data_IF_614187545150
#
_entry.id   IF_614187545150
#
_cell.length_a   1.000
_cell.length_b   1.000
_cell.length_c   1.000
_cell.angle_alpha   90.00
_cell.angle_beta   90.00
_cell.angle_gamma   90.00
#
_symmetry.space_group_name_H-M   'P 1'
#
loop_
_entity.id
_entity.type
_entity.pdbx_description
1 polymer ?
#
# COMPACT_ATOMS: atom_id res chain seq x y z
N UNK A 1 14.09 -0.73 17.91
CA UNK A 1 14.17 -0.97 16.72
C UNK A 1 14.31 -0.05 15.09
N UNK A 2 14.86 -0.24 14.76
CA UNK A 2 15.10 0.75 13.75
C UNK A 2 15.50 0.01 12.34
N UNK A 3 14.49 0.84 10.95
CA UNK A 3 14.57 1.04 9.95
C UNK A 3 14.57 1.57 8.53
N UNK A 4 15.02 1.57 7.73
CA UNK A 4 14.79 2.40 6.35
C UNK A 4 13.63 2.14 5.77
N UNK A 5 13.02 3.37 5.45
CA UNK A 5 11.70 3.09 4.33
C UNK A 5 11.68 4.11 3.20
N UNK A 6 11.48 4.35 1.74
CA UNK A 6 11.90 5.28 1.01
C UNK A 6 12.59 6.11 1.36
N UNK A 7 13.80 5.76 1.71
CA UNK A 7 14.97 6.72 1.64
C UNK A 7 14.94 7.31 3.30
N UNK A 8 13.79 6.73 3.93
CA UNK A 8 13.84 7.86 5.70
C UNK A 8 14.20 6.65 6.50
N UNK A 9 14.82 6.97 7.85
CA UNK A 9 15.41 5.98 8.81
C UNK A 9 14.27 6.48 10.17
N UNK A 10 13.93 5.34 10.57
CA UNK A 10 12.80 5.48 11.25
C UNK A 10 13.59 4.37 12.56
N UNK A 11 12.88 5.07 13.58
CA UNK A 11 13.30 4.47 14.89
C UNK A 11 11.68 4.15 15.58
N UNK A 12 11.96 2.80 16.33
CA UNK A 12 10.67 2.17 16.66
C UNK A 12 10.76 2.47 18.00
N UNK A 13 9.84 2.71 19.28
CA UNK A 13 10.09 2.51 20.79
C UNK A 13 8.70 1.35 20.84
N UNK A 14 9.02 1.30 21.86
CA UNK A 14 8.17 0.10 22.68
C UNK A 14 6.71 0.96 22.24
N UNK A 15 5.20 0.23 21.92
CA UNK A 15 3.97 -0.06 21.94
C UNK A 15 3.99 0.64 20.52
N UNK A 16 4.97 0.98 19.98
CA UNK A 16 4.70 1.44 18.61
C UNK A 16 3.99 0.20 17.67
N UNK A 17 3.30 1.18 16.79
CA UNK A 17 2.53 0.03 15.30
C UNK A 17 3.45 0.50 14.35
N UNK A 18 3.46 -0.59 13.33
CA UNK A 18 4.59 -0.37 12.07
C UNK A 18 3.84 -1.61 11.32
N UNK A 19 3.49 -0.65 9.63
CA UNK A 19 2.80 -0.65 8.51
C UNK A 19 3.83 -1.14 7.82
N UNK A 20 3.99 -1.66 7.00
CA UNK A 20 4.62 -1.83 5.56
C UNK A 20 4.02 -2.32 4.54
N UNK A 21 3.21 -1.76 4.02
CA UNK A 21 2.53 -1.77 2.72
C UNK A 21 2.97 -2.46 1.73
N UNK A 22 4.20 -3.14 2.00
CA UNK A 22 5.62 -3.66 0.80
C UNK A 22 6.48 -3.87 1.30
N UNK A 23 6.74 -5.42 2.20
CA UNK A 23 7.96 -5.92 3.09
C UNK A 23 9.24 -5.05 2.11
N UNK A 24 9.56 -5.11 1.05
CA UNK A 24 10.59 -4.51 0.13
C UNK A 24 10.74 -2.71 0.44
N UNK A 25 10.08 -2.41 0.59
CA UNK A 25 10.12 -0.77 1.01
C UNK A 25 10.81 -0.81 2.17
N UNK A 26 10.96 -2.02 2.99
CA UNK A 26 12.23 -1.71 4.54
C UNK A 26 12.99 -2.38 4.06
N UNK A 27 14.41 -1.20 4.72
CA UNK A 27 15.72 -2.40 4.38
C UNK A 27 16.52 -1.73 5.71
N UNK A 28 17.03 -2.30 5.99
CA UNK A 28 18.44 -1.91 7.32
C UNK A 28 17.77 -1.88 8.22
N UNK A 29 17.19 -3.26 8.54
CA UNK A 29 16.35 -3.43 9.55
C UNK A 29 17.84 -3.76 10.78
N UNK A 30 17.44 -3.55 12.18
CA UNK A 30 18.11 -3.41 13.13
C UNK A 30 17.16 -3.19 14.98
N UNK A 31 17.65 -4.13 15.63
CA UNK A 31 16.72 -4.43 16.67
C UNK A 31 17.89 -4.82 17.92
N UNK A 32 17.33 -4.41 19.33
CA UNK A 32 17.83 -4.48 20.25
C UNK A 32 17.71 -5.72 20.90
N UNK A 33 18.75 -6.52 21.57
CA UNK A 33 18.67 -7.51 22.52
C UNK A 33 17.16 -8.25 23.02
N UNK A 34 16.89 -6.65 23.64
CA UNK A 34 14.90 -7.27 24.27
C UNK A 34 14.00 -7.09 23.24
N UNK A 35 14.57 -6.40 22.44
CA UNK A 35 12.96 -6.76 21.40
C UNK A 35 11.80 -7.60 20.89
N UNK A 36 10.62 -6.99 21.57
CA UNK A 36 9.83 -8.22 21.18
C UNK A 36 8.65 -7.19 20.21
N UNK A 37 8.05 -8.07 19.28
CA UNK A 37 7.11 -7.53 18.53
C UNK A 37 6.17 -9.23 17.80
N UNK A 38 5.18 -8.67 18.09
CA UNK A 38 4.24 -9.33 16.93
C UNK A 38 4.32 -9.29 15.20
N UNK A 39 4.23 -10.14 14.48
CA UNK A 39 4.07 -9.63 13.29
C UNK A 39 3.46 -10.52 12.52
N UNK A 40 2.27 -10.01 11.70
CA UNK A 40 1.23 -10.07 10.53
C UNK A 40 1.47 -10.27 9.30
N UNK A 41 1.34 -10.81 8.42
CA UNK A 41 1.60 -10.53 6.92
C UNK A 41 0.11 -10.86 6.04
N UNK A 42 -0.31 -9.82 5.40
CA UNK A 42 -1.43 -9.74 5.02
C UNK A 42 -1.34 -9.61 3.47
N UNK A 43 -2.38 -10.18 2.89
CA UNK A 43 -2.40 -10.16 1.11
C UNK A 43 -2.60 -8.72 0.99
N UNK A 44 -2.34 -7.72 0.02
CA UNK A 44 -2.55 -6.25 -0.82
C UNK A 44 -4.00 -6.39 -0.88
N UNK A 45 -4.02 -7.56 -1.71
CA UNK A 45 -5.76 -7.52 -2.08
C UNK A 45 -6.94 -7.90 -1.14
N UNK A 46 -6.26 -8.46 -0.13
CA UNK A 46 -7.43 -8.20 0.94
C UNK A 46 -7.46 -6.83 1.42
N UNK A 47 -6.18 -5.97 2.03
CA UNK A 47 -6.41 -4.98 2.87
C UNK A 47 -7.17 -4.18 1.74
N UNK A 48 -6.64 -3.71 0.39
CA UNK A 48 -7.02 -2.82 -0.45
C UNK A 48 -8.84 -3.01 0.25
N UNK A 49 -9.49 -4.36 -0.54
CA UNK A 49 -10.49 -4.41 -0.39
C UNK A 49 -11.49 -3.82 0.94
N UNK A 50 -10.65 -3.63 2.08
CA UNK A 50 -11.46 -3.32 2.93
C UNK A 50 -11.16 -1.74 2.79
N UNK A 51 -10.08 -1.06 2.75
CA UNK A 51 -9.85 0.37 1.98
C UNK A 51 -10.86 0.68 1.62
N UNK A 52 -11.34 0.12 0.07
CA UNK A 52 -12.46 0.45 -0.77
C UNK A 52 -13.70 0.37 -0.10
N UNK A 53 -14.11 -0.12 0.89
CA UNK A 53 -15.30 -0.42 1.30
C UNK A 53 -16.15 1.43 2.03
N UNK A 54 -15.03 1.78 2.26
CA UNK A 54 -15.26 3.12 2.76
C UNK A 54 -14.55 4.30 2.51
N UNK A 55 -15.18 5.48 2.46
CA UNK A 55 -14.42 6.62 2.36
C UNK A 55 -13.36 7.06 3.17
N UNK A 56 -13.20 7.10 4.53
CA UNK A 56 -12.27 7.08 5.12
C UNK A 56 -11.41 6.37 5.68
N UNK A 57 -11.51 4.82 4.93
CA UNK A 57 -10.97 3.66 4.76
C UNK A 57 -9.45 3.59 3.58
N UNK A 58 -9.90 4.82 2.93
CA UNK A 58 -9.20 5.09 1.16
C UNK A 58 -7.82 5.85 2.15
N UNK A 59 -8.34 6.75 2.97
CA UNK A 59 -7.83 8.15 3.69
C UNK A 59 -6.56 7.51 4.20
N UNK A 60 -6.97 6.42 5.70
CA UNK A 60 -6.25 5.79 6.03
C UNK A 60 -5.18 4.97 5.74
N UNK A 61 -5.62 4.28 3.91
CA UNK A 61 -4.85 3.35 3.42
C UNK A 61 -3.55 4.42 3.42
N UNK A 62 -3.69 5.09 2.16
CA UNK A 62 -3.12 6.31 1.53
C UNK A 62 -2.00 6.99 2.23
N UNK A 63 -2.75 7.15 3.66
CA UNK A 63 -1.49 7.95 4.91
C UNK A 63 -0.27 6.78 5.28
N UNK A 64 -1.23 5.51 5.44
CA UNK A 64 -0.57 4.25 6.24
C UNK A 64 0.71 4.68 4.87
N UNK A 65 0.81 4.28 3.29
CA UNK A 65 1.72 4.27 2.54
C UNK A 65 2.52 5.28 2.77
N UNK A 66 2.86 6.43 3.21
CA UNK A 66 3.58 7.44 3.58
C UNK A 66 4.51 7.36 4.80
N UNK A 67 4.05 7.11 6.03
CA UNK A 67 4.25 6.70 7.33
C UNK A 67 4.02 5.62 8.21
N UNK A 68 5.06 4.62 7.67
CA UNK A 68 4.59 3.22 8.08
C UNK A 68 4.70 3.26 9.70
N UNK A 69 4.88 4.05 10.29
CA UNK A 69 4.91 3.91 11.83
C UNK A 69 3.82 5.12 12.96
N UNK A 70 3.30 4.54 13.53
CA UNK A 70 1.96 4.96 14.47
C UNK A 70 2.29 4.74 15.45
N UNK A 71 2.42 5.75 15.94
CA UNK A 71 2.30 6.16 17.67
C UNK A 71 1.67 5.82 18.65
N UNK A 72 0.85 4.69 19.25
CA UNK A 72 -0.27 4.55 19.45
C UNK A 72 -0.13 5.09 21.17
N UNK A 73 -1.61 5.48 21.89
CA UNK A 73 -1.69 5.79 22.80
C UNK A 73 -1.81 4.75 23.86
N UNK A 74 -1.33 4.76 25.53
CA UNK A 74 -1.83 3.69 25.74
C UNK A 74 -3.02 2.38 26.15
N UNK A 75 -4.51 3.16 25.55
CA UNK A 75 -5.72 2.45 24.89
C UNK A 75 -5.45 1.53 23.90
N UNK A 76 -5.07 2.34 22.61
CA UNK A 76 -5.01 1.81 21.37
C UNK A 76 -4.05 1.03 21.48
N UNK A 77 -2.98 0.83 21.89
CA UNK A 77 -2.15 -0.18 22.16
C UNK A 77 -2.54 -1.45 22.72
N UNK A 78 -3.21 -1.20 23.48
CA UNK A 78 -4.01 -2.38 24.64
C UNK A 78 -5.39 -2.92 23.65
N UNK A 79 -5.40 -2.41 22.80
CA UNK A 79 -6.75 -2.86 21.96
C UNK A 79 -5.99 -3.17 20.59
N UNK A 80 -5.05 -2.73 20.13
CA UNK A 80 -4.33 -3.44 18.74
C UNK A 80 -3.78 -4.55 19.37
N UNK A 81 -3.25 -4.94 20.88
CA UNK A 81 -2.30 -6.08 21.40
C UNK A 81 -3.89 -7.04 21.29
N UNK A 82 -4.81 -6.73 22.08
CA UNK A 82 -6.05 -7.46 21.92
C UNK A 82 -6.46 -8.23 21.28
N UNK A 83 -6.27 -7.27 19.82
CA UNK A 83 -6.60 -7.92 18.65
C UNK A 83 -5.78 -8.84 18.18
N UNK A 84 -4.83 -8.82 17.75
CA UNK A 84 -3.63 -9.30 17.29
C UNK A 84 -3.55 -10.64 18.28
N UNK A 85 -3.69 -10.92 20.01
CA UNK A 85 -3.73 -11.95 20.97
C UNK A 85 -4.46 -12.82 20.31
N UNK A 86 -6.08 -12.54 20.07
CA UNK A 86 -7.33 -12.87 19.48
C UNK A 86 -7.28 -13.51 18.81
N UNK A 87 -6.84 -12.63 17.36
CA UNK A 87 -6.48 -13.70 16.36
C UNK A 87 -5.48 -14.94 16.00
N UNK A 88 -4.41 -14.68 16.46
CA UNK A 88 -3.70 -15.74 17.15
C UNK A 88 -4.42 -17.15 17.67
N UNK A 89 -4.84 -16.79 18.61
CA UNK A 89 -5.37 -17.46 19.12
C UNK A 89 -6.44 -18.48 18.36
N UNK A 90 -7.44 -17.63 17.52
CA UNK A 90 -8.01 -18.10 16.41
C UNK A 90 -7.66 -18.80 15.46
N UNK A 91 -6.58 -18.49 15.19
CA UNK A 91 -5.91 -19.16 14.04
C UNK A 91 -4.89 -20.45 14.34
N UNK A 92 -5.27 -20.39 15.88
CA UNK A 92 -4.61 -22.17 16.03
C UNK A 92 -5.76 -22.66 16.16
N UNK A 93 -6.57 -22.46 16.60
CA UNK A 93 -8.02 -23.33 16.57
C UNK A 93 -8.71 -24.10 15.30
N UNK A 94 -8.54 -25.50 15.71
CA UNK A 94 -8.85 -26.68 14.69
C UNK A 94 -10.29 -26.59 14.76
N UNK A 95 -11.31 -26.80 13.17
CA UNK A 95 -12.27 -27.28 13.48
C UNK A 95 -13.32 -26.73 13.47
N UNK A 96 -12.97 -24.84 13.55
CA UNK A 96 -14.26 -24.06 13.33
C UNK A 96 -14.26 -24.38 11.48
N UNK A 97 -15.78 -24.09 11.52
CA UNK A 97 -16.83 -24.30 10.64
C UNK A 97 -16.65 -23.53 9.57
N UNK A 98 -16.51 -22.24 9.65
CA UNK A 98 -16.82 -20.95 8.92
C UNK A 98 -14.78 -20.23 9.77
N UNK A 99 -14.21 -21.44 9.29
CA UNK A 99 -12.51 -20.49 10.00
C UNK A 99 -12.01 -19.08 9.15
N UNK A 100 -12.09 -19.45 7.73
CA UNK A 100 -11.78 -18.28 6.88
C UNK A 100 -12.49 -16.88 7.12
N UNK A 101 -13.66 -17.21 7.10
CA UNK A 101 -14.67 -15.57 7.14
C UNK A 101 -14.29 -15.04 8.63
N UNK A 102 -14.24 -16.50 9.67
CA UNK A 102 -14.31 -15.40 11.02
C UNK A 102 -12.88 -14.63 10.89
N UNK A 103 -11.72 -15.40 10.42
CA UNK A 103 -10.66 -14.61 9.94
C UNK A 103 -10.49 -13.40 9.76
N UNK A 104 -11.37 -13.59 8.61
CA UNK A 104 -11.25 -12.38 7.94
C UNK A 104 -12.09 -11.29 8.34
N UNK A 105 -13.47 -11.51 8.66
CA UNK A 105 -14.11 -10.44 9.47
C UNK A 105 -13.04 -9.80 10.85
N UNK A 106 -12.77 -10.78 12.04
CA UNK A 106 -11.50 -10.12 12.35
C UNK A 106 -10.46 -9.34 12.12
N UNK A 107 -9.46 -9.78 10.86
CA UNK A 107 -8.83 -8.58 10.28
C UNK A 107 -9.44 -7.44 9.80
N UNK A 108 -10.71 -7.68 9.00
CA UNK A 108 -11.82 -6.65 8.91
C UNK A 108 -11.77 -5.65 9.89
N UNK A 109 -11.95 -6.26 11.11
CA UNK A 109 -11.99 -4.93 12.49
C UNK A 109 -10.98 -4.59 12.81
N UNK A 110 -9.79 -5.23 13.33
CA UNK A 110 -8.32 -4.58 13.32
C UNK A 110 -7.85 -3.45 12.58
N UNK A 111 -8.55 -3.77 11.05
CA UNK A 111 -7.42 -2.89 9.82
C UNK A 111 -8.72 -1.95 9.76
N UNK A 112 -9.88 -1.69 10.34
CA UNK A 112 -10.41 -0.59 10.56
C UNK A 112 -10.28 0.28 11.82
N UNK A 113 -10.15 -0.35 12.78
CA UNK A 113 -9.40 0.56 14.10
C UNK A 113 -8.34 0.95 13.68
N UNK A 114 -7.29 0.20 13.01
CA UNK A 114 -6.20 0.74 12.71
C UNK A 114 -6.52 2.04 11.74
N UNK A 115 -7.30 2.07 10.55
CA UNK A 115 -7.65 3.34 10.02
C UNK A 115 -8.27 4.79 10.83
N UNK A 116 -8.78 4.08 11.86
CA UNK A 116 -9.61 4.93 12.61
C UNK A 116 -8.31 5.41 13.71
N UNK A 117 -7.46 4.81 14.14
CA UNK A 117 -6.28 5.39 15.06
C UNK A 117 -5.64 6.27 14.29
N UNK A 118 -5.53 6.34 12.85
CA UNK A 118 -4.44 6.63 12.04
C UNK A 118 -4.79 8.16 11.45
N UNK A 119 -6.62 7.74 11.38
CA UNK A 119 -7.44 9.20 11.48
C UNK A 119 -7.33 10.28 12.49
N UNK A 120 -7.37 9.61 13.68
CA UNK A 120 -7.21 10.66 15.17
C UNK A 120 -6.29 11.21 15.09
N UNK A 121 -5.12 10.79 14.70
CA UNK A 121 -3.52 10.84 14.98
C UNK A 121 -3.28 12.05 13.50
N UNK A 122 -3.94 12.53 13.14
CA UNK A 122 -4.31 13.31 12.05
C UNK A 122 -5.61 14.22 12.08
N UNK A 123 -5.36 15.68 11.91
CA UNK A 123 -6.53 16.30 11.89
C UNK A 123 -7.42 16.13 10.38
N UNK A 124 -7.71 15.06 9.89
CA UNK A 124 -8.19 14.58 8.88
C UNK A 124 -9.75 15.21 8.80
N UNK A 125 -10.35 15.45 10.32
CA UNK A 125 -12.01 16.30 10.22
C UNK A 125 -11.93 17.56 9.46
N UNK A 126 -11.28 17.87 8.62
CA UNK A 126 -11.22 19.04 7.54
C UNK A 126 -11.26 18.17 5.95
N UNK A 127 -11.68 17.51 5.56
CA UNK A 127 -11.57 16.29 4.53
C UNK A 127 -13.15 16.20 4.40
N UNK A 128 -13.74 16.99 3.27
CA UNK A 128 -15.04 16.77 3.20
C UNK A 128 -15.67 15.24 2.85
N UNK A 129 -16.68 14.91 2.79
CA UNK A 129 -17.30 13.53 2.13
C UNK A 129 -16.98 13.46 1.01
N UNK A 130 -16.92 14.37 0.09
CA UNK A 130 -16.99 14.75 -1.43
C UNK A 130 -14.93 14.35 -1.94
N UNK A 131 -14.37 15.29 -1.37
CA UNK A 131 -12.97 14.90 -1.31
C UNK A 131 -12.83 13.63 -1.43
N UNK A 132 -13.12 12.56 0.07
CA UNK A 132 -13.01 11.39 0.10
C UNK A 132 -13.88 10.76 -0.82
N UNK A 133 -14.74 10.30 -1.53
CA UNK A 133 -15.39 9.70 -2.81
C UNK A 133 -14.89 9.94 -3.94
N UNK A 134 -14.12 10.75 -4.36
CA UNK A 134 -13.27 11.41 -5.33
C UNK A 134 -12.06 10.49 -5.47
N UNK A 135 -11.26 10.47 -3.94
CA UNK A 135 -10.28 9.68 -3.77
C UNK A 135 -10.64 8.19 -3.84
N UNK A 136 -11.70 7.39 -3.65
CA UNK A 136 -12.17 6.34 -3.25
C UNK A 136 -12.40 5.81 -4.88
N UNK A 137 -12.52 6.58 -5.64
CA UNK A 137 -13.23 6.20 -7.06
C UNK A 137 -11.74 6.23 -7.31
N UNK A 138 -11.16 6.86 -7.74
CA UNK A 138 -9.61 7.26 -7.78
C UNK A 138 -8.78 5.69 -7.87
N UNK A 139 -8.80 5.30 -6.72
CA UNK A 139 -8.03 4.14 -5.79
C UNK A 139 -8.62 2.87 -6.59
N UNK A 140 -10.13 2.45 -6.53
CA UNK A 140 -10.75 1.92 -7.23
C UNK A 140 -9.90 1.77 -8.53
N UNK A 141 -10.04 2.58 -9.44
CA UNK A 141 -9.53 2.68 -10.67
C UNK A 141 -8.13 1.95 -11.25
N UNK A 142 -7.51 2.49 -9.84
CA UNK A 142 -6.10 2.29 -9.82
C UNK A 142 -6.13 0.14 -9.20
N UNK A 143 -6.99 0.11 -8.39
CA UNK A 143 -6.70 -1.55 -7.91
C UNK A 143 -7.44 -2.68 -9.00
N UNK A 144 -8.53 -1.73 -10.22
CA UNK A 144 -9.38 -2.31 -11.51
C UNK A 144 -7.57 -2.66 -12.15
N UNK A 145 -6.70 -1.95 -11.88
CA UNK A 145 -5.56 -2.17 -13.33
C UNK A 145 -5.85 -1.15 -14.06
N UNK A 146 -6.19 0.00 -13.94
CA UNK A 146 -6.99 0.62 -15.16
C UNK A 146 -5.42 1.35 -15.93
N UNK A 147 -4.36 1.23 -14.72
CA UNK A 147 -2.94 1.70 -15.02
C UNK A 147 -2.19 0.98 -15.66
N UNK A 148 -2.80 -0.49 -15.89
CA UNK A 148 -1.89 -1.45 -17.13
C UNK A 148 -1.85 -0.52 -18.26
N UNK A 149 -3.30 -0.30 -18.64
CA UNK A 149 -3.77 0.65 -19.85
C UNK A 149 -2.86 1.95 -20.17
N UNK A 150 -3.44 2.90 -19.43
CA UNK A 150 -3.81 4.10 -19.27
C UNK A 150 -2.67 4.93 -17.62
N UNK A 151 -2.04 5.43 -18.31
CA UNK A 151 -0.85 5.84 -17.17
C UNK A 151 -1.01 7.62 -17.61
N UNK A 152 -1.82 8.03 -18.35
CA UNK A 152 -2.07 9.42 -18.27
C UNK A 152 -3.21 10.00 -17.16
N UNK A 153 -2.72 11.04 -16.28
CA UNK A 153 -3.68 11.84 -15.64
C UNK A 153 -5.08 12.30 -15.97
N UNK A 154 -5.09 12.63 -17.54
CA UNK A 154 -6.04 13.51 -17.77
C UNK A 154 -7.20 12.01 -18.30
N UNK A 155 -6.94 10.87 -18.19
CA UNK A 155 -7.94 9.53 -18.05
C UNK A 155 -8.19 9.66 -17.12
N UNK A 156 -7.84 9.75 -15.98
CA UNK A 156 -8.34 9.26 -14.79
C UNK A 156 -9.58 10.47 -14.12
N UNK A 157 -8.82 11.60 -14.49
CA UNK A 157 -9.47 12.79 -14.14
C UNK A 157 -10.95 12.72 -15.03
N UNK A 158 -10.79 12.68 -16.28
CA UNK A 158 -12.09 12.54 -17.15
C UNK A 158 -13.18 11.29 -16.45
N UNK A 159 -12.43 10.53 -16.05
CA UNK A 159 -13.43 9.23 -15.48
C UNK A 159 -13.97 9.67 -14.18
N UNK A 160 -13.61 10.61 -13.36
CA UNK A 160 -14.18 11.08 -12.17
C UNK A 160 -15.17 12.47 -12.38
N UNK A 161 -14.95 12.94 -13.92
CA UNK A 161 -15.52 13.78 -13.82
C UNK A 161 -15.10 15.16 -12.98
N UNK A 162 -13.67 15.30 -13.21
CA UNK A 162 -12.80 16.56 -12.17
C UNK A 162 -11.61 16.88 -13.27
N UNK A 163 -11.10 18.25 -12.80
CA UNK A 163 -9.74 18.02 -13.76
C UNK A 163 -8.92 17.91 -13.19
N UNK A 164 -7.57 17.24 -14.24
CA UNK A 164 -6.46 16.92 -13.58
C UNK A 164 -5.57 17.29 -12.96
N UNK A 165 -5.53 18.72 -12.55
CA UNK A 165 -4.94 19.50 -11.95
C UNK A 165 -5.95 19.17 -9.85
N UNK A 166 -7.28 19.19 -9.68
CA UNK A 166 -7.59 19.31 -8.92
C UNK A 166 -7.68 17.91 -8.13
N UNK A 167 -7.46 16.57 -8.94
CA UNK A 167 -7.11 15.16 -8.74
C UNK A 167 -5.33 15.26 -8.11
N UNK A 168 -5.01 15.99 -8.91
CA UNK A 168 -3.40 15.97 -7.92
C UNK A 168 -3.57 16.67 -7.07
N UNK A 169 -4.37 17.63 -6.57
CA UNK A 169 -4.27 18.17 -5.49
C UNK A 169 -4.98 17.96 -4.77
N UNK A 170 -5.93 17.15 -4.48
CA UNK A 170 -6.89 16.47 -3.18
C UNK A 170 -5.86 15.03 -3.30
N UNK A 171 -5.26 14.22 -3.70
CA UNK A 171 -3.91 13.55 -3.51
C UNK A 171 -3.23 13.92 -3.04
N UNK A 172 -2.48 14.99 -3.11
CA UNK A 172 -1.24 15.71 -2.31
C UNK A 172 -1.94 15.84 -1.05
N UNK A 173 -3.11 17.17 -1.06
CA UNK A 173 -3.72 17.58 0.50
C UNK A 173 -3.74 16.06 1.53
N UNK A 174 -4.29 14.29 0.94
CA UNK A 174 -4.39 13.36 1.83
C UNK A 174 -3.02 12.39 1.53
N UNK A 175 -2.26 12.74 0.91
CA UNK A 175 -1.44 11.94 1.30
C UNK A 175 0.17 12.32 0.43
N UNK A 176 0.23 13.26 0.54
CA UNK A 176 1.54 14.49 0.21
C UNK A 176 2.12 14.20 -1.31
N UNK A 177 1.45 13.65 -1.65
CA UNK A 177 1.94 13.06 -3.51
C UNK A 177 0.64 13.19 -4.41
N UNK A 178 1.24 13.72 -5.21
CA UNK A 178 0.56 13.77 -6.60
C UNK A 178 -0.32 12.51 -6.96
N UNK A 179 -1.31 12.60 -7.86
CA UNK A 179 -2.20 11.60 -8.67
C UNK A 179 -1.15 10.28 -9.93
N UNK A 180 -0.39 11.42 -9.71
CA UNK A 180 0.93 10.45 -10.88
C UNK A 180 1.60 10.01 -10.32
N UNK A 181 2.28 10.68 -9.05
CA UNK A 181 3.03 9.43 -8.31
C UNK A 181 2.31 7.76 -8.06
N UNK A 182 0.79 7.96 -7.45
CA UNK A 182 0.03 6.70 -7.02
C UNK A 182 -0.19 6.20 -8.98
N UNK A 183 -0.59 7.00 -9.85
CA UNK A 183 -0.14 5.82 -11.18
C UNK A 183 0.87 5.03 -11.23
N UNK A 184 1.58 5.66 -11.20
CA UNK A 184 3.51 5.40 -11.60
C UNK A 184 3.79 4.16 -10.45
N UNK A 185 3.66 4.48 -8.95
CA UNK A 185 3.78 3.38 -7.85
C UNK A 185 2.87 2.24 -8.34
N UNK A 186 1.58 2.17 -8.99
CA UNK A 186 0.91 1.12 -9.13
C UNK A 186 1.48 0.11 -10.76
N UNK A 187 1.56 1.04 -11.28
CA UNK A 187 2.71 0.43 -12.74
C UNK A 187 3.79 -0.29 -12.40
N UNK A 188 4.06 0.83 -11.56
CA UNK A 188 5.52 -0.23 -11.37
C UNK A 188 5.73 -1.73 -10.40
N UNK A 189 5.04 -1.35 -9.33
CA UNK A 189 4.62 -2.29 -8.43
C UNK A 189 4.20 -3.54 -9.52
N UNK A 190 3.43 -3.67 -10.53
CA UNK A 190 2.76 -4.52 -10.88
C UNK A 190 4.38 -4.97 -12.29
N UNK A 191 4.61 -4.10 -12.91
CA UNK A 191 6.02 -4.62 -13.86
C UNK A 191 7.03 -5.17 -13.01
N UNK A 192 7.01 -4.95 -11.85
CA UNK A 192 8.14 -5.36 -11.11
C UNK A 192 7.83 -6.90 -11.04
N UNK A 193 6.54 -6.98 -10.40
CA UNK A 193 6.00 -7.95 -10.43
C UNK A 193 6.12 -8.98 -11.43
N UNK A 194 5.57 -8.49 -12.59
CA UNK A 194 5.81 -9.06 -13.94
C UNK A 194 7.67 -9.73 -14.27
N UNK A 195 8.51 -9.15 -14.08
CA UNK A 195 9.47 -8.80 -14.09
C UNK A 195 10.42 -10.01 -13.46
N UNK A 196 9.79 -10.36 -12.16
CA UNK A 196 10.17 -11.71 -11.62
C UNK A 196 10.03 -12.47 -11.85
N UNK A 197 8.94 -13.16 -13.05
CA UNK A 197 8.71 -14.09 -13.61
C UNK A 197 9.59 -14.51 -14.95
N UNK A 198 10.66 -15.25 -14.74
CA UNK A 198 11.94 -15.37 -15.82
C UNK A 198 11.42 -15.53 -17.37
N UNK A 199 10.37 -16.50 -17.30
CA UNK A 199 9.84 -16.97 -18.34
C UNK A 199 9.06 -16.17 -19.42
N UNK A 200 9.09 -15.08 -18.75
CA UNK A 200 7.86 -14.07 -19.29
C UNK A 200 9.13 -13.10 -19.91
N UNK A 201 8.98 -12.96 -21.68
CA UNK A 201 9.59 -11.92 -22.64
C UNK A 201 8.84 -10.61 -22.23
N UNK A 202 10.59 -9.48 -22.06
CA UNK A 202 10.18 -8.09 -21.80
C UNK A 202 9.15 -8.08 -23.13
N UNK A 203 9.18 -8.48 -24.10
CA UNK A 203 8.10 -7.70 -25.18
C UNK A 203 6.59 -7.89 -24.64
N UNK A 204 6.49 -9.57 -24.35
CA UNK A 204 4.87 -9.54 -23.57
C UNK A 204 4.92 -9.16 -22.36
N UNK A 205 6.15 -8.32 -21.37
CA UNK A 205 5.56 -7.24 -20.79
C UNK A 205 5.28 -6.04 -21.17
N UNK A 206 5.23 -5.42 -22.09
CA UNK A 206 5.61 -4.40 -22.25
C UNK A 206 4.06 -4.10 -23.40
N UNK A 207 3.97 -5.12 -23.89
CA UNK A 207 2.65 -5.50 -24.57
C UNK A 207 1.42 -5.60 -23.20
N UNK A 208 1.52 -6.34 -22.63
CA UNK A 208 0.39 -6.38 -21.62
C UNK A 208 0.20 -5.50 -20.62
N UNK A 209 1.73 -4.53 -20.63
CA UNK A 209 1.47 -2.86 -19.98
C UNK A 209 0.87 -1.95 -20.61
N UNK A 210 0.69 -2.19 -22.29
CA UNK A 210 -0.04 -1.27 -23.26
C UNK A 210 1.58 -0.19 -23.65
N UNK A 211 2.58 -0.50 -23.39
CA UNK A 211 3.72 0.43 -23.96
C UNK A 211 3.89 0.56 -26.24
N UNK A 212 3.86 1.26 -25.72
CA UNK A 212 3.96 1.30 -27.93
C UNK A 212 4.85 0.93 -28.52
N UNK A 213 6.76 0.61 -27.42
CA UNK A 213 7.24 -0.34 -27.75
C UNK A 213 7.89 -0.95 -26.52
N UNK A 214 8.81 -2.07 -26.36
CA UNK A 214 10.04 -2.30 -25.82
C UNK A 214 11.16 -1.63 -25.33
N UNK A 215 11.34 -0.70 -26.32
CA UNK A 215 12.03 0.60 -25.90
C UNK A 215 11.87 1.91 -24.84
N UNK A 216 10.79 2.18 -25.02
CA UNK A 216 9.82 2.97 -24.38
C UNK A 216 9.22 2.41 -22.79
N UNK A 217 9.48 1.04 -22.75
CA UNK A 217 8.93 0.36 -21.56
C UNK A 217 10.24 0.72 -21.01
N UNK A 218 11.74 0.41 -21.59
CA UNK A 218 12.40 0.46 -20.94
C UNK A 218 13.08 1.74 -20.54
N UNK A 219 12.62 2.27 -20.89
CA UNK A 219 13.32 4.12 -20.76
C UNK A 219 12.11 4.57 -19.43
N UNK A 220 11.16 4.06 -19.26
CA UNK A 220 10.17 3.53 -18.19
C UNK A 220 10.42 3.33 -16.89
N UNK A 221 10.80 2.23 -17.41
CA UNK A 221 11.23 1.30 -16.25
C UNK A 221 12.52 1.48 -15.35
N UNK A 222 13.79 1.95 -16.23
CA UNK A 222 14.94 2.81 -16.11
C UNK A 222 15.08 3.94 -15.23
N UNK A 223 14.21 5.22 -15.42
CA UNK A 223 13.62 6.24 -14.62
C UNK A 223 12.73 6.03 -13.86
N UNK A 224 12.43 5.37 -13.35
CA UNK A 224 11.62 4.57 -12.08
C UNK A 224 12.03 3.90 -11.11
N UNK A 225 12.67 2.83 -11.48
CA UNK A 225 13.66 1.90 -10.65
C UNK A 225 15.18 2.24 -10.45
N UNK A 226 15.47 3.09 -11.41
CA UNK A 226 16.88 3.21 -11.54
C UNK A 226 18.16 1.96 -12.67
N UNK A 227 17.37 1.17 -12.37
CA UNK A 227 18.32 0.03 -13.78
C UNK A 227 17.36 -0.56 -14.72
N UNK A 228 17.95 -0.84 -15.74
CA UNK A 228 17.09 -0.99 -16.47
C UNK A 228 16.51 -3.02 -16.29
N UNK A 229 15.42 -2.88 -17.28
CA UNK A 229 14.22 -4.69 -16.74
C UNK A 229 15.37 -5.39 -16.84
N UNK A 230 16.20 -5.74 -17.68
CA UNK A 230 16.55 -6.83 -17.44
C UNK A 230 17.69 -6.84 -16.26
N UNK A 231 18.08 -6.03 -16.40
CA UNK A 231 19.64 -5.74 -14.66
C UNK A 231 18.23 -5.94 -13.71
N UNK A 232 17.10 -5.24 -13.74
CA UNK A 232 16.37 -5.23 -12.33
C UNK A 232 15.97 -7.20 -12.73
N UNK A 233 15.76 -7.80 -12.88
CA UNK A 233 15.41 -9.36 -13.50
C UNK A 233 16.36 -10.09 -13.13
N UNK A 234 17.93 -9.77 -13.33
CA UNK A 234 19.10 -10.23 -12.73
C UNK A 234 19.47 -10.21 -11.13
N UNK A 235 19.32 -9.07 -11.06
CA UNK A 235 19.24 -8.57 -9.51
C UNK A 235 18.26 -9.32 -8.39
N UNK A 236 17.54 -9.54 -9.19
CA UNK A 236 16.79 -10.33 -8.05
C UNK A 236 16.59 -12.03 -8.03
N UNK A 237 17.83 -11.86 -8.74
CA UNK A 237 18.79 -13.33 -8.18
C UNK A 237 19.76 -13.69 -7.18
N UNK A 238 19.57 -12.41 -5.90
CA UNK A 238 21.03 -12.39 -5.08
C UNK A 238 19.77 -12.08 -3.86
N UNK A 239 18.91 -12.14 -3.80
CA UNK A 239 17.60 -11.51 -2.86
C UNK A 239 17.04 -13.36 -2.46
#
# INVERSE_FOLDING_TARGET
MGFTFQNTRYNIAAGDYVILPNAELGSGFSVSDDFRGIMMALSEAFVASIAIRSNYGIIGHLSLLQNPVMKLSAHDFRTCEAALQYLRMRMEEKGHLFREELLGSLLTAHILDLYDIHARSRDTSQLSEHIASQLRKFIELLYNGEYMRNRDLDFYASRLCITPHYLSEICRKVSGRPATYWIDRFTIQEITRLLRQRELPLTTIAERMNFSSVSYFSRYVQKRIGVPPSEYRNNAKKL
#
